data_IF_054871793517
#
_entry.id   IF_054871793517
#
_cell.length_a   1.000
_cell.length_b   1.000
_cell.length_c   1.000
_cell.angle_alpha   90.00
_cell.angle_beta   90.00
_cell.angle_gamma   90.00
#
_symmetry.space_group_name_H-M   'P 1'
#
loop_
_entity.id
_entity.type
_entity.pdbx_description
1 polymer ?
#
# COMPACT_ATOMS: atom_id res chain seq x y z
N UNK A 1 69.35 -7.85 -18.79
CA UNK A 1 68.86 -6.66 -17.44
C UNK A 1 68.03 -5.91 -18.53
N UNK A 2 67.04 -5.16 -17.57
CA UNK A 2 65.67 -4.20 -18.42
C UNK A 2 65.33 -5.16 -19.17
N UNK A 3 63.80 -4.47 -19.02
CA UNK A 3 62.55 -3.61 -17.52
C UNK A 3 61.36 -4.15 -18.18
N UNK A 4 60.38 -4.41 -17.48
CA UNK A 4 59.19 -4.54 -17.38
C UNK A 4 58.40 -3.41 -18.19
N UNK A 5 57.06 -3.58 -18.98
CA UNK A 5 56.01 -2.41 -18.77
C UNK A 5 55.06 -3.46 -19.74
N UNK A 6 54.26 -3.61 -18.55
CA UNK A 6 52.78 -4.08 -19.14
C UNK A 6 52.07 -3.32 -19.23
N UNK A 7 51.46 -2.27 -19.98
CA UNK A 7 50.32 -1.59 -20.03
C UNK A 7 49.34 -1.36 -21.14
N UNK A 8 48.28 -2.42 -21.79
CA UNK A 8 47.70 -2.30 -22.68
C UNK A 8 46.69 -1.66 -21.70
N UNK A 9 46.29 -0.67 -22.59
CA UNK A 9 44.92 -0.19 -21.79
C UNK A 9 43.91 -0.74 -22.73
N UNK A 10 42.90 -1.40 -21.63
CA UNK A 10 40.55 -1.67 -21.96
C UNK A 10 40.47 -0.54 -21.17
N UNK A 11 39.94 -0.11 -22.04
CA UNK A 11 38.49 1.26 -21.23
C UNK A 11 37.66 0.41 -21.39
N UNK A 12 37.04 -0.29 -19.91
CA UNK A 12 35.63 -0.71 -19.69
C UNK A 12 34.94 0.18 -18.50
N UNK A 13 34.48 1.91 -19.15
CA UNK A 13 33.39 2.34 -18.87
C UNK A 13 31.84 0.59 -18.55
N UNK A 14 31.19 0.37 -18.03
CA UNK A 14 30.08 0.25 -17.84
C UNK A 14 29.68 0.03 -16.25
N UNK A 15 28.95 1.45 -15.92
CA UNK A 15 28.14 0.91 -14.42
C UNK A 15 27.66 -0.37 -14.06
N UNK A 16 27.90 -0.63 -13.30
CA UNK A 16 27.22 -1.17 -12.14
C UNK A 16 26.43 -0.62 -11.38
N UNK A 17 25.03 -0.53 -11.81
CA UNK A 17 24.17 0.40 -11.00
C UNK A 17 23.87 -0.50 -9.74
N UNK A 18 24.47 -0.67 -8.46
CA UNK A 18 23.83 -1.01 -7.71
C UNK A 18 22.46 -1.09 -7.06
N UNK A 19 22.19 -2.17 -8.03
CA UNK A 19 20.72 -2.64 -7.77
C UNK A 19 21.12 -3.04 -6.27
N UNK A 20 19.82 -1.89 -5.01
CA UNK A 20 19.78 -1.87 -4.01
C UNK A 20 18.99 -3.77 -3.53
N UNK A 21 20.00 -4.82 -3.52
CA UNK A 21 19.20 -5.94 -2.81
C UNK A 21 19.19 -5.80 -1.69
N UNK A 22 18.16 -5.36 -0.94
CA UNK A 22 18.17 -5.18 0.18
C UNK A 22 17.25 -6.97 0.66
N UNK A 23 18.29 -7.43 1.96
CA UNK A 23 17.74 -8.93 2.43
C UNK A 23 16.72 -9.17 2.94
N UNK A 24 15.90 -7.94 3.42
CA UNK A 24 14.73 -7.54 4.23
C UNK A 24 13.47 -8.38 3.56
N UNK A 25 13.64 -7.63 2.15
CA UNK A 25 12.10 -8.06 1.27
C UNK A 25 12.37 -8.98 0.03
N UNK A 26 11.01 -9.71 -0.03
CA UNK A 26 10.77 -10.67 -1.07
C UNK A 26 9.83 -10.37 -2.01
N UNK A 27 9.79 -10.23 -3.11
CA UNK A 27 9.12 -8.93 -3.83
C UNK A 27 8.72 -10.37 -4.81
N UNK A 28 7.78 -9.81 -5.31
CA UNK A 28 7.33 -10.43 -7.04
C UNK A 28 6.54 -8.70 -7.65
N UNK A 29 5.46 -9.33 -8.55
CA UNK A 29 4.92 -8.21 -9.05
C UNK A 29 3.92 -7.57 -8.33
N UNK A 30 3.68 -7.30 -7.67
CA UNK A 30 2.09 -7.18 -7.26
C UNK A 30 1.96 -7.27 -5.09
N UNK A 31 3.54 -7.87 -4.91
CA UNK A 31 3.47 -7.51 -3.44
C UNK A 31 5.07 -7.81 -2.79
N UNK A 32 5.21 -7.23 -1.46
CA UNK A 32 6.38 -7.25 -1.56
C UNK A 32 5.95 -7.65 0.10
N UNK A 33 6.85 -8.89 0.82
CA UNK A 33 7.09 -9.47 1.56
C UNK A 33 8.14 -9.26 2.90
N UNK A 34 8.06 -8.39 3.95
CA UNK A 34 9.04 -7.63 4.59
C UNK A 34 9.14 -9.52 6.06
N UNK A 35 10.45 -9.50 5.94
CA UNK A 35 10.49 -10.77 6.69
C UNK A 35 11.08 -10.32 7.80
N UNK A 36 11.21 -9.52 8.28
CA UNK A 36 11.61 -8.74 9.56
C UNK A 36 10.06 -8.30 10.11
N UNK A 37 9.07 -8.22 9.68
CA UNK A 37 7.64 -8.15 10.33
C UNK A 37 6.79 -8.74 10.30
N UNK A 38 6.96 -9.73 9.54
CA UNK A 38 6.21 -11.23 8.83
C UNK A 38 4.88 -10.04 8.46
N UNK A 39 5.22 -9.00 7.42
CA UNK A 39 4.23 -8.08 6.79
C UNK A 39 4.44 -8.59 5.08
N UNK A 40 2.87 -8.44 4.18
CA UNK A 40 3.29 -8.33 3.33
C UNK A 40 2.52 -7.26 2.46
N UNK A 41 3.26 -6.29 1.97
CA UNK A 41 2.51 -4.74 1.34
C UNK A 41 2.44 -5.05 -0.43
N UNK A 42 1.62 -4.38 -0.68
CA UNK A 42 0.96 -4.06 -2.03
C UNK A 42 2.33 -3.69 -2.90
N UNK A 43 3.03 -3.45 -3.84
CA UNK A 43 4.35 -2.80 -4.58
C UNK A 43 3.55 -1.52 -5.08
N UNK A 44 2.21 -1.19 -4.96
CA UNK A 44 2.22 0.20 -5.44
C UNK A 44 0.62 0.55 -5.11
N UNK A 45 0.95 1.96 -4.37
CA UNK A 45 -0.01 2.16 -3.74
C UNK A 45 -1.77 2.49 -5.19
N UNK A 46 -2.83 3.12 -4.41
CA UNK A 46 -4.00 3.32 -5.69
C UNK A 46 -3.76 4.41 -6.30
N UNK A 47 -2.67 5.31 -6.20
CA UNK A 47 -2.83 6.06 -7.08
C UNK A 47 -3.34 7.48 -6.93
N UNK A 48 -4.24 7.43 -6.65
CA UNK A 48 -5.39 8.81 -6.87
C UNK A 48 -5.48 9.19 -5.39
N UNK A 49 -6.43 10.16 -5.39
CA UNK A 49 -6.65 11.00 -3.70
C UNK A 49 -7.85 10.46 -3.49
N UNK A 50 -7.75 9.97 -1.77
CA UNK A 50 -8.97 9.07 -1.57
C UNK A 50 -8.97 9.85 -0.11
N UNK A 51 -10.13 9.57 0.45
CA UNK A 51 -10.56 9.94 1.86
C UNK A 51 -10.23 8.69 2.69
N UNK A 52 -9.97 9.51 3.96
CA UNK A 52 -9.57 8.20 4.95
C UNK A 52 -10.84 6.78 4.92
N UNK A 53 -11.94 7.22 4.52
CA UNK A 53 -13.19 6.00 4.43
C UNK A 53 -12.74 5.30 3.13
N UNK A 54 -12.25 6.27 1.78
CA UNK A 54 -12.15 5.49 0.82
C UNK A 54 -11.18 4.92 1.19
N UNK A 55 -10.37 5.05 1.49
CA UNK A 55 -8.93 4.25 1.42
C UNK A 55 -8.84 3.16 2.33
N UNK A 56 -9.45 2.70 3.14
CA UNK A 56 -9.95 1.99 4.09
C UNK A 56 -10.74 0.80 3.05
N UNK A 57 -11.80 0.98 2.37
CA UNK A 57 -12.29 0.36 1.62
C UNK A 57 -11.62 -0.26 0.57
N UNK A 58 -10.71 0.85 -0.19
CA UNK A 58 -10.01 0.19 -1.17
C UNK A 58 -8.77 -0.72 -0.74
N UNK A 59 -8.05 -0.56 0.71
CA UNK A 59 -7.14 -1.74 1.20
C UNK A 59 -7.45 -3.04 1.63
N UNK A 60 -9.33 -2.88 1.86
CA UNK A 60 -9.88 -3.97 1.76
C UNK A 60 -10.68 -5.16 0.72
N UNK A 61 -10.74 -4.10 -0.16
CA UNK A 61 -10.88 -4.61 -1.85
C UNK A 61 -9.91 -5.20 -2.19
N UNK A 62 -8.50 -4.51 -2.01
CA UNK A 62 -7.26 -5.00 -2.56
C UNK A 62 -7.22 -6.31 -2.82
N UNK A 63 -6.85 -6.95 -4.18
CA UNK A 63 -6.69 -8.60 -4.35
C UNK A 63 -5.53 -8.68 -4.97
N UNK A 64 -4.44 -7.85 -4.87
CA UNK A 64 -3.16 -8.37 -5.28
C UNK A 64 -2.45 -9.53 -4.83
N UNK A 65 -2.02 -10.52 -5.61
CA UNK A 65 -1.05 -10.88 -5.27
C UNK A 65 -1.77 -12.43 -5.10
N UNK A 66 -3.07 -12.74 -5.35
CA UNK A 66 -4.08 -13.49 -4.93
C UNK A 66 -4.61 -13.51 -3.30
N UNK A 67 -4.63 -12.58 -2.58
CA UNK A 67 -4.98 -12.59 -1.42
C UNK A 67 -6.06 -11.69 -0.98
N UNK A 68 -6.87 -11.86 0.48
CA UNK A 68 -8.02 -10.91 0.41
C UNK A 68 -7.99 -10.94 1.87
N UNK A 69 -6.87 -10.81 2.27
CA UNK A 69 -6.83 -10.28 4.00
C UNK A 69 -6.06 -8.98 3.80
N UNK A 70 -6.26 -8.23 2.92
CA UNK A 70 -5.57 -6.73 2.84
C UNK A 70 -6.35 -6.01 3.62
N UNK A 71 -5.59 -4.85 4.56
CA UNK A 71 -6.10 -4.18 5.45
C UNK A 71 -5.40 -2.46 5.26
N UNK A 72 -5.63 -1.79 5.72
CA UNK A 72 -4.93 -0.24 6.11
C UNK A 72 -4.17 -0.87 6.73
N UNK A 73 -2.71 0.02 6.80
CA UNK A 73 -1.78 0.35 8.00
C UNK A 73 -1.81 0.54 9.16
N UNK A 74 -1.35 0.42 9.88
CA UNK A 74 -1.50 0.82 11.31
C UNK A 74 -0.26 2.07 11.02
N UNK A 75 -0.37 3.12 11.73
CA UNK A 75 0.78 4.31 11.82
C UNK A 75 2.51 3.75 12.76
N UNK A 76 2.23 2.80 13.09
CA UNK A 76 3.20 1.98 13.69
C UNK A 76 4.27 0.97 12.59
N UNK A 77 3.59 -0.12 11.37
CA UNK A 77 3.72 -0.18 10.54
C UNK A 77 4.65 0.52 9.45
N UNK A 78 3.59 1.81 9.43
CA UNK A 78 4.14 2.81 8.41
C UNK A 78 5.33 3.51 8.37
N UNK A 79 5.50 3.83 10.26
CA UNK A 79 6.82 4.08 11.09
C UNK A 79 7.84 2.84 11.07
N UNK A 80 7.89 1.57 10.94
CA UNK A 80 9.13 0.91 10.68
C UNK A 80 9.14 0.73 9.09
N UNK A 81 8.01 1.08 8.07
CA UNK A 81 8.40 1.02 6.70
C UNK A 81 9.28 2.22 6.21
N UNK A 82 9.25 3.68 6.60
CA UNK A 82 9.38 4.65 6.56
C UNK A 82 11.32 4.57 7.20
N UNK A 83 11.48 3.88 7.97
CA UNK A 83 12.35 3.74 8.91
C UNK A 83 13.60 2.77 8.28
N UNK A 84 13.24 1.55 7.50
CA UNK A 84 14.12 1.05 6.77
C UNK A 84 14.37 1.42 5.51
N UNK A 85 14.40 3.04 5.43
CA UNK A 85 14.69 3.63 4.31
C UNK A 85 13.75 2.85 2.80
N UNK A 86 13.71 2.14 2.76
CA UNK A 86 12.60 1.38 1.72
C UNK A 86 11.34 2.05 1.54
N UNK A 87 11.65 3.44 0.92
CA UNK A 87 10.67 4.65 0.82
C UNK A 87 9.41 4.38 -0.33
N UNK A 88 8.85 5.16 -0.71
CA UNK A 88 7.82 5.58 -1.41
C UNK A 88 8.63 5.27 -3.00
N UNK A 89 9.82 5.44 -2.87
CA UNK A 89 10.55 6.04 -4.55
C UNK A 89 11.74 4.71 -4.02
N UNK A 90 11.51 3.96 -3.09
CA UNK A 90 12.87 2.41 -3.32
C UNK A 90 12.38 1.72 -4.54
N UNK A 91 13.21 0.60 -4.61
CA UNK A 91 12.50 -0.22 -5.78
C UNK A 91 11.51 -1.18 -5.46
N UNK A 92 11.20 -1.69 -4.58
CA UNK A 92 10.41 -1.84 -3.55
C UNK A 92 8.91 -1.81 -3.44
N UNK A 93 8.74 -0.83 -3.39
CA UNK A 93 7.16 -0.16 -3.14
C UNK A 93 7.07 1.06 -3.90
N UNK A 94 6.32 1.50 -4.95
CA UNK A 94 6.12 2.53 -5.76
C UNK A 94 4.70 3.22 -4.92
N UNK A 95 4.84 4.55 -4.46
CA UNK A 95 3.70 5.30 -4.05
C UNK A 95 4.04 7.01 -5.09
N UNK A 96 2.65 6.75 -5.57
CA UNK A 96 2.46 8.28 -6.67
C UNK A 96 2.77 9.59 -5.64
N UNK A 97 2.55 9.30 -4.10
CA UNK A 97 2.43 10.31 -3.60
C UNK A 97 3.46 9.74 -1.89
N UNK A 98 3.97 10.91 -1.23
CA UNK A 98 4.33 10.97 -0.28
C UNK A 98 3.75 11.02 0.95
N UNK A 99 2.17 10.81 1.10
CA UNK A 99 1.55 10.66 1.83
C UNK A 99 -0.10 9.37 2.07
N UNK A 100 0.24 9.18 3.22
CA UNK A 100 -0.62 7.33 3.42
C UNK A 100 -1.27 7.50 4.26
N UNK A 101 -2.74 7.30 4.06
CA UNK A 101 -3.45 7.06 5.42
C UNK A 101 -3.09 5.74 6.42
N UNK A 102 -3.37 6.05 7.31
CA UNK A 102 -3.33 4.78 8.62
C UNK A 102 -4.54 4.63 9.44
N UNK A 103 -4.96 3.78 9.77
CA UNK A 103 -6.04 3.26 10.29
C UNK A 103 -6.42 3.54 11.55
N UNK A 104 -5.85 4.24 12.46
CA UNK A 104 -5.81 4.76 13.56
C UNK A 104 -6.88 6.04 12.96
N UNK A 105 -7.29 6.58 13.48
CA UNK A 105 -8.97 7.41 14.09
C UNK A 105 -8.93 8.53 15.44
N UNK A 106 -9.32 9.87 15.05
CA UNK A 106 -9.30 10.60 16.56
C UNK A 106 -10.49 11.80 16.37
N UNK A 107 -11.51 11.19 16.56
CA UNK A 107 -12.71 12.34 16.39
C UNK A 107 -13.02 12.21 14.64
N UNK A 108 -12.82 13.40 13.93
CA UNK A 108 -13.22 13.80 12.40
C UNK A 108 -11.79 13.47 11.70
N UNK A 109 -10.61 13.15 12.49
CA UNK A 109 -9.59 12.59 11.65
C UNK A 109 -8.83 11.49 11.41
N UNK A 110 -8.24 11.37 10.88
CA UNK A 110 -7.34 9.83 10.13
C UNK A 110 -5.72 10.37 10.53
N UNK A 111 -5.49 9.21 10.57
CA UNK A 111 -3.96 9.30 10.79
C UNK A 111 -3.29 9.22 9.44
N UNK A 112 -2.01 9.87 9.09
CA UNK A 112 -1.63 9.67 8.11
C UNK A 112 0.19 9.78 8.13
N UNK A 113 1.14 9.31 7.35
CA UNK A 113 2.07 9.01 7.22
C UNK A 113 2.86 9.82 6.41
N UNK A 114 3.50 10.78 6.46
CA UNK A 114 4.35 11.26 4.96
C UNK A 114 5.88 10.91 5.48
N UNK A 115 5.96 9.69 3.85
CA UNK A 115 7.16 9.33 4.10
C UNK A 115 8.40 9.87 3.21
N UNK A 116 8.12 11.49 2.97
CA UNK A 116 9.35 12.09 2.85
C UNK A 116 9.45 13.14 3.64
N UNK A 117 8.57 13.59 4.93
CA UNK A 117 9.33 13.88 5.89
C UNK A 117 9.41 12.95 6.77
N UNK A 118 9.46 11.51 6.83
CA UNK A 118 9.91 10.52 8.08
C UNK A 118 8.76 11.09 8.90
N UNK A 119 7.56 11.26 9.06
CA UNK A 119 6.62 11.60 10.63
C UNK A 119 4.60 10.97 9.69
N UNK A 120 4.28 11.09 11.20
CA UNK A 120 3.09 10.72 10.56
C UNK A 120 2.37 12.13 11.61
N UNK A 121 1.17 12.38 10.83
CA UNK A 121 0.19 12.98 11.82
C UNK A 121 -1.37 13.30 11.58
N UNK A 122 -1.98 14.06 12.12
CA UNK A 122 -3.53 13.86 11.67
C UNK A 122 -4.37 14.45 10.93
N UNK A 123 -4.97 14.05 10.08
CA UNK A 123 -6.09 14.99 9.31
C UNK A 123 -7.55 14.85 9.24
N UNK A 124 -7.94 15.80 8.60
CA UNK A 124 -9.52 15.86 8.36
C UNK A 124 -10.20 14.64 7.79
N UNK A 125 -10.66 13.28 7.91
CA UNK A 125 -10.83 11.81 7.10
C UNK A 125 -11.37 12.63 6.12
N UNK A 126 -12.57 13.63 5.62
CA UNK A 126 -13.11 14.21 4.46
C UNK A 126 -11.41 14.89 3.60
N UNK A 127 -11.03 14.83 3.84
CA UNK A 127 -9.98 15.67 2.69
C UNK A 127 -9.17 14.27 2.05
N UNK A 128 -9.29 14.12 0.88
CA UNK A 128 -8.58 13.20 0.03
C UNK A 128 -7.07 14.15 -0.95
N UNK A 129 -6.17 15.10 -0.33
CA UNK A 129 -5.42 15.62 -1.00
C UNK A 129 -4.15 15.11 -0.99
N UNK A 130 -3.61 14.73 -1.86
CA UNK A 130 -2.65 13.70 -2.12
C UNK A 130 -2.66 12.86 -0.90
N UNK A 131 -3.33 11.83 -0.66
CA UNK A 131 -3.44 10.67 0.06
C UNK A 131 -3.66 9.67 -0.19
N UNK A 132 -2.73 8.74 0.00
CA UNK A 132 -3.01 7.32 -0.29
C UNK A 132 -3.54 5.94 0.27
N UNK A 133 -3.44 5.23 -0.41
CA UNK A 133 -3.85 3.77 0.38
C UNK A 133 -2.91 2.99 -0.25
N UNK A 134 -2.40 2.54 0.59
CA UNK A 134 -0.80 0.87 0.93
C UNK A 134 -1.51 -0.28 1.63
N UNK A 135 -2.11 -0.73 0.67
CA UNK A 135 -2.71 -2.28 1.31
C UNK A 135 -1.62 -2.79 2.15
N UNK A 136 -1.56 -3.54 3.35
CA UNK A 136 -0.98 -4.11 4.03
C UNK A 136 -1.58 -5.84 4.50
N UNK A 137 -0.66 -7.13 4.82
CA UNK A 137 -1.41 -7.71 5.48
C UNK A 137 0.12 -8.85 5.69
N UNK A 138 -1.03 -9.69 6.98
CA UNK A 138 0.06 -10.12 8.16
C UNK A 138 0.21 -11.40 7.19
N UNK A 139 1.28 -11.93 7.51
CA UNK A 139 1.90 -13.27 6.59
C UNK A 139 1.81 -14.72 8.08
N UNK A 140 1.38 -14.49 9.13
CA UNK A 140 1.54 -15.37 10.15
C UNK A 140 0.31 -15.75 10.48
N UNK A 141 -0.56 -16.96 10.09
CA UNK A 141 -1.80 -17.40 11.07
C UNK A 141 -1.67 -17.63 12.66
N UNK A 142 -1.39 -16.53 13.17
CA UNK A 142 -1.71 -16.68 14.10
C UNK A 142 -2.72 -17.58 15.46
N UNK A 143 -2.85 -18.86 15.38
CA UNK A 143 -3.68 -19.61 16.01
C UNK A 143 -3.87 -18.77 17.62
N UNK A 144 -4.53 -18.14 17.55
CA UNK A 144 -5.31 -17.79 18.49
C UNK A 144 -6.56 -17.39 18.52
N UNK A 145 -7.97 -17.73 18.73
CA UNK A 145 -9.19 -17.18 18.61
C UNK A 145 -9.36 -15.70 18.37
N UNK A 146 -9.06 -15.30 17.56
CA UNK A 146 -9.20 -13.73 16.98
C UNK A 146 -10.70 -13.77 17.10
N UNK A 147 -11.77 -12.63 16.81
CA UNK A 147 -13.02 -12.38 17.13
C UNK A 147 -13.58 -13.35 15.40
N UNK A 148 -14.85 -14.05 15.61
CA UNK A 148 -15.13 -14.61 14.12
C UNK A 148 -14.43 -13.62 12.98
N UNK A 149 -13.30 -13.92 12.10
CA UNK A 149 -13.27 -12.91 10.76
C UNK A 149 -14.61 -12.54 10.85
N UNK A 150 -14.88 -11.07 10.66
CA UNK A 150 -16.23 -10.41 10.02
C UNK A 150 -16.01 -11.38 8.69
N UNK A 151 -16.72 -12.38 8.67
CA UNK A 151 -16.42 -13.04 7.31
C UNK A 151 -17.89 -12.46 6.30
N UNK A 152 -17.16 -11.22 5.82
CA UNK A 152 -17.69 -11.21 4.51
C UNK A 152 -17.36 -9.97 3.97
N UNK A 153 -17.31 -9.44 2.97
CA UNK A 153 -16.39 -10.26 1.46
C UNK A 153 -16.05 -9.91 0.31
N UNK A 154 -15.68 -10.75 -0.21
CA UNK A 154 -15.26 -10.74 -2.12
C UNK A 154 -16.23 -10.94 -3.51
N UNK A 155 -17.95 -11.17 -3.09
CA UNK A 155 -18.81 -11.06 -4.42
C UNK A 155 -19.10 -9.83 -4.71
N UNK A 156 -19.45 -10.04 -5.73
CA UNK A 156 -20.01 -9.03 -6.65
C UNK A 156 -21.56 -8.14 -5.86
N UNK A 157 -21.89 -8.93 -5.13
CA UNK A 157 -23.31 -8.55 -4.17
C UNK A 157 -22.80 -7.87 -3.48
N UNK A 158 -21.79 -7.59 -2.55
CA UNK A 158 -20.94 -7.50 -1.63
C UNK A 158 -20.41 -6.07 -1.87
N UNK A 159 -19.51 -5.71 -2.65
CA UNK A 159 -19.12 -4.80 -3.46
C UNK A 159 -20.47 -3.60 -3.88
N UNK A 160 -21.65 -4.38 -4.44
CA UNK A 160 -22.58 -3.51 -4.37
C UNK A 160 -23.55 -3.37 -3.13
N UNK A 161 -23.37 -4.13 -1.67
CA UNK A 161 -23.82 -3.89 -0.71
C UNK A 161 -23.09 -2.15 -0.05
N UNK A 162 -21.52 -2.63 -0.03
CA UNK A 162 -20.59 -1.16 0.59
C UNK A 162 -21.20 -0.20 -0.69
N UNK A 163 -21.31 -0.21 -1.68
CA UNK A 163 -21.63 0.91 -2.31
C UNK A 163 -22.76 1.05 -2.42
N UNK A 164 -24.11 0.95 -1.65
CA UNK A 164 -25.29 1.11 -1.09
C UNK A 164 -24.98 2.00 0.25
N UNK A 165 -24.28 1.24 0.95
CA UNK A 165 -23.79 2.02 2.27
C UNK A 165 -23.45 3.10 2.65
N UNK A 166 -22.71 3.28 1.18
CA UNK A 166 -21.85 4.60 0.83
C UNK A 166 -22.72 5.76 0.46
N UNK A 167 -23.72 5.51 -0.26
CA UNK A 167 -24.88 6.10 -0.94
C UNK A 167 -25.85 6.60 0.33
N UNK A 168 -26.60 5.66 0.94
CA UNK A 168 -27.15 6.07 2.11
C UNK A 168 -26.13 6.93 3.60
N UNK A 169 -25.28 7.05 3.29
CA UNK A 169 -24.91 7.57 4.56
C UNK A 169 -24.46 8.57 3.63
N UNK A 170 -24.83 8.85 2.71
CA UNK A 170 -24.35 10.34 1.60
C UNK A 170 -23.09 10.66 1.68
N UNK A 171 -21.91 9.84 1.39
CA UNK A 171 -20.71 9.35 1.12
C UNK A 171 -20.19 9.98 -0.17
N UNK A 172 -20.94 9.70 -0.74
CA UNK A 172 -21.31 9.51 -2.55
C UNK A 172 -22.51 9.91 -3.01
N UNK A 173 -22.01 10.53 -4.34
CA UNK A 173 -23.30 11.57 -4.97
C UNK A 173 -24.09 10.44 -5.82
N UNK A 174 -25.14 10.14 -6.03
CA UNK A 174 -26.07 9.37 -6.77
C UNK A 174 -25.03 9.12 -8.17
N UNK A 175 -24.88 10.12 -8.68
CA UNK A 175 -24.11 10.02 -10.26
C UNK A 175 -22.73 9.11 -9.67
N UNK A 176 -22.00 9.04 -9.06
CA UNK A 176 -21.19 8.32 -8.72
C UNK A 176 -21.21 6.84 -8.44
N UNK A 177 -21.95 6.70 -7.00
CA UNK A 177 -23.03 5.51 -7.05
C UNK A 177 -23.33 4.95 -8.23
N UNK A 178 -23.93 5.21 -9.21
CA UNK A 178 -24.34 4.80 -10.42
C UNK A 178 -23.19 4.52 -11.23
N UNK A 179 -22.32 5.05 -11.62
CA UNK A 179 -21.08 5.12 -12.12
C UNK A 179 -20.05 3.99 -11.35
N UNK A 180 -20.19 3.75 -10.61
CA UNK A 180 -19.12 2.73 -9.60
C UNK A 180 -20.32 1.59 -9.74
N UNK A 181 -21.72 1.53 -9.89
CA UNK A 181 -22.46 0.01 -9.36
C UNK A 181 -22.42 -0.59 -10.91
N UNK A 182 -22.37 0.68 -12.10
CA UNK A 182 -21.90 0.30 -13.51
C UNK A 182 -21.00 -0.47 -13.53
N UNK A 183 -19.72 -0.22 -13.01
CA UNK A 183 -18.80 -0.49 -13.24
C UNK A 183 -18.29 -2.06 -12.64
N UNK A 184 -18.69 -2.35 -11.84
CA UNK A 184 -18.92 -3.67 -10.50
C UNK A 184 -19.93 -4.90 -11.74
N UNK A 185 -20.61 -4.10 -12.28
CA UNK A 185 -21.69 -4.76 -13.42
C UNK A 185 -20.95 -5.62 -14.46
N UNK A 186 -20.19 -4.52 -14.84
CA UNK A 186 -19.52 -4.83 -16.24
C UNK A 186 -18.29 -5.82 -15.89
N UNK A 187 -18.20 -6.24 -14.31
CA UNK A 187 -17.21 -7.59 -14.57
C UNK A 187 -18.28 -9.35 -14.23
N UNK A 188 -19.02 -8.77 -14.57
CA UNK A 188 -19.89 -10.13 -14.62
C UNK A 188 -19.62 -10.90 -15.94
#
# INVERSE_FOLDING_TARGET
MHTWLVTLCFILLSGCADGVKTEQFTTNTETALDKTTDLMWATTDNRENLTHQEAVAYCEAYEGGGFNDWRMPKTAELQELIKSKIGPSGEVINLSSSLVWASETDDSKGAFCNFKAGKCAWMEQVISISLRALPVRETKTTNEASPPPLTKPKSIEQRLQILDLLRKQKLISEEEYVLKKTAILDEL
#
